data_IF_418366313353
#
_entry.id   IF_418366313353
#
_cell.length_a   1.000
_cell.length_b   1.000
_cell.length_c   1.000
_cell.angle_alpha   90.00
_cell.angle_beta   90.00
_cell.angle_gamma   90.00
#
_symmetry.space_group_name_H-M   'P 1'
#
loop_
_entity.id
_entity.type
_entity.pdbx_description
1 polymer ?
#
# COMPACT_ATOMS: atom_id res chain seq x y z
N UNK A 1 3.18 20.95 -8.27
CA UNK A 1 4.25 19.40 -8.57
C UNK A 1 3.85 18.34 -7.78
N UNK A 2 4.03 18.78 -6.18
CA UNK A 2 4.20 17.82 -4.93
C UNK A 2 3.13 17.35 -4.44
N UNK A 3 1.71 18.46 -4.61
CA UNK A 3 0.34 17.48 -4.56
C UNK A 3 -0.36 16.43 -5.66
N UNK A 4 0.54 16.65 -6.67
CA UNK A 4 0.50 15.60 -8.00
C UNK A 4 1.50 14.29 -7.21
N UNK A 5 2.30 14.58 -6.71
CA UNK A 5 3.38 13.49 -6.26
C UNK A 5 2.74 12.79 -5.10
N UNK A 6 1.98 13.61 -4.16
CA UNK A 6 1.20 12.99 -3.34
C UNK A 6 -0.31 12.29 -3.59
N UNK A 7 -0.51 12.63 -4.63
CA UNK A 7 -1.71 11.58 -5.18
C UNK A 7 -1.29 10.48 -5.92
N UNK A 8 -0.19 10.62 -6.12
CA UNK A 8 0.63 9.42 -6.96
C UNK A 8 0.63 8.32 -6.18
N UNK A 9 1.63 8.44 -4.85
CA UNK A 9 1.45 7.62 -3.51
C UNK A 9 0.01 7.04 -3.50
N UNK A 10 -0.54 7.67 -3.32
CA UNK A 10 -2.40 7.02 -3.21
C UNK A 10 -2.36 6.33 -4.24
N UNK A 11 -2.17 6.47 -5.37
CA UNK A 11 -2.69 6.01 -6.89
C UNK A 11 -2.33 4.05 -6.51
N UNK A 12 -1.20 4.23 -6.11
CA UNK A 12 -0.35 2.66 -6.15
C UNK A 12 -0.62 1.81 -5.26
N UNK A 13 -2.15 2.21 -3.80
CA UNK A 13 -2.68 1.46 -3.27
C UNK A 13 -3.45 0.45 -3.85
N UNK A 14 -4.34 0.78 -4.66
CA UNK A 14 -5.36 0.06 -5.57
C UNK A 14 -4.42 -1.38 -6.28
N UNK A 15 -3.27 -0.85 -7.03
CA UNK A 15 -2.73 -1.91 -7.30
C UNK A 15 -2.08 -2.74 -6.24
N UNK A 16 -1.37 -2.42 -5.00
CA UNK A 16 -0.95 -3.06 -4.24
C UNK A 16 -2.02 -3.69 -3.85
N UNK A 17 -3.33 -3.59 -3.09
CA UNK A 17 -4.33 -4.19 -2.48
C UNK A 17 -4.56 -5.50 -3.78
N UNK A 18 -5.01 -5.41 -4.86
CA UNK A 18 -5.13 -6.37 -6.33
C UNK A 18 -3.61 -6.93 -5.63
N UNK A 19 -2.44 -6.65 -6.00
CA UNK A 19 -1.40 -7.96 -6.42
C UNK A 19 -1.46 -8.67 -4.68
N UNK A 20 -1.75 -8.23 -3.21
CA UNK A 20 -1.86 -8.77 -2.48
C UNK A 20 -2.89 -9.97 -2.17
N UNK A 21 -4.16 -9.48 -3.30
CA UNK A 21 -5.64 -10.32 -3.12
C UNK A 21 -5.16 -11.61 -3.71
N UNK A 22 -4.28 -11.10 -5.30
CA UNK A 22 -3.45 -12.49 -6.09
C UNK A 22 -2.87 -13.15 -5.14
N UNK A 23 -1.97 -12.97 -4.51
CA UNK A 23 -0.75 -13.52 -3.90
C UNK A 23 -1.29 -14.70 -2.95
N UNK A 24 -2.95 -13.95 -2.19
CA UNK A 24 -3.61 -14.45 -1.34
C UNK A 24 -3.91 -15.90 -2.07
N UNK A 25 -4.22 -15.66 -2.72
CA UNK A 25 -5.36 -17.06 -3.35
C UNK A 25 -4.04 -17.87 -3.80
N UNK A 26 -3.24 -17.40 -4.38
CA UNK A 26 -1.47 -18.33 -4.99
C UNK A 26 -1.04 -18.80 -3.00
N UNK A 27 -1.36 -18.37 -2.09
CA UNK A 27 -0.52 -18.56 -1.01
C UNK A 27 1.28 -17.92 -0.73
N UNK A 28 1.23 -16.97 -1.89
CA UNK A 28 2.37 -16.38 -1.35
C UNK A 28 2.54 -14.50 -0.99
N UNK A 29 3.24 -14.86 0.48
CA UNK A 29 2.69 -14.33 1.11
C UNK A 29 4.08 -13.14 1.43
N UNK A 30 5.54 -13.50 0.65
CA UNK A 30 6.33 -12.91 0.73
C UNK A 30 6.04 -11.88 -1.14
N UNK A 31 5.50 -11.66 -1.53
CA UNK A 31 4.99 -10.61 -2.81
C UNK A 31 4.49 -9.45 -2.27
N UNK A 32 3.18 -9.45 -1.33
CA UNK A 32 2.97 -8.65 -0.99
C UNK A 32 3.40 -7.81 0.35
N UNK A 33 4.08 -8.43 1.00
CA UNK A 33 5.26 -7.87 2.09
C UNK A 33 6.59 -7.39 1.77
N UNK A 34 7.02 -7.64 0.47
CA UNK A 34 7.95 -7.09 -0.27
C UNK A 34 7.67 -5.58 -1.17
N UNK A 35 6.66 -5.88 -2.04
CA UNK A 35 5.98 -4.86 -2.37
C UNK A 35 5.30 -3.64 -1.45
N UNK A 36 4.66 -3.53 -0.39
CA UNK A 36 4.24 -2.82 0.39
C UNK A 36 5.32 -2.28 1.47
N UNK A 37 6.47 -2.96 1.38
CA UNK A 37 7.86 -2.65 2.41
C UNK A 37 8.48 -1.40 1.29
N UNK A 38 8.57 -1.92 -0.61
CA UNK A 38 9.47 -0.89 -1.43
C UNK A 38 8.54 0.42 -1.39
N UNK A 39 6.87 0.23 -1.27
CA UNK A 39 5.86 1.64 -1.37
C UNK A 39 6.14 2.41 0.10
N UNK A 40 6.99 1.60 1.29
CA UNK A 40 6.59 2.53 2.48
C UNK A 40 7.94 3.03 2.16
N UNK A 41 9.05 2.50 2.10
CA UNK A 41 10.23 3.32 1.66
C UNK A 41 10.29 4.24 0.83
N UNK A 42 9.30 4.32 -0.10
CA UNK A 42 8.75 5.42 -1.07
C UNK A 42 8.30 6.65 -0.75
N UNK A 43 7.31 6.08 -0.32
CA UNK A 43 6.49 6.83 0.73
C UNK A 43 6.75 7.78 1.75
N UNK A 44 7.55 7.26 2.85
CA UNK A 44 8.72 7.78 3.24
C UNK A 44 9.62 8.56 3.56
N UNK A 45 10.23 8.51 1.86
CA UNK A 45 11.02 9.59 1.26
C UNK A 45 10.43 10.41 1.05
N UNK A 46 9.83 10.28 -0.20
CA UNK A 46 8.92 11.46 -0.36
C UNK A 46 8.11 12.24 0.68
N UNK A 47 7.56 11.79 1.49
CA UNK A 47 6.89 12.31 2.47
C UNK A 47 7.59 13.50 3.32
N UNK A 48 8.69 12.89 3.97
CA UNK A 48 9.80 13.85 3.96
C UNK A 48 9.81 15.10 3.44
N UNK A 49 10.29 14.83 1.83
CA UNK A 49 10.38 16.05 1.12
C UNK A 49 9.42 17.10 0.82
N UNK A 50 8.25 16.21 0.74
CA UNK A 50 6.45 17.12 0.67
C UNK A 50 6.53 17.65 2.01
N UNK A 51 6.81 17.35 3.24
CA UNK A 51 6.73 17.95 4.41
C UNK A 51 7.76 19.38 4.33
N UNK A 52 8.78 18.76 4.22
CA UNK A 52 9.80 20.20 4.07
C UNK A 52 9.23 21.36 2.99
N UNK A 53 8.68 20.83 2.33
CA UNK A 53 8.01 21.91 1.67
C UNK A 53 6.68 22.48 2.16
N UNK A 54 6.25 21.94 3.18
CA UNK A 54 4.37 22.49 3.67
C UNK A 54 3.84 21.99 2.59
N UNK A 55 3.68 20.82 1.83
CA UNK A 55 2.75 20.47 0.96
C UNK A 55 2.13 19.37 1.26
N UNK A 56 2.28 18.40 2.17
CA UNK A 56 1.86 17.36 3.49
C UNK A 56 2.15 17.46 4.80
N UNK A 57 0.89 17.46 5.46
CA UNK A 57 1.60 17.00 6.79
C UNK A 57 2.21 15.41 7.46
N UNK A 58 2.98 15.04 8.31
CA UNK A 58 2.97 14.00 8.97
C UNK A 58 1.91 13.38 8.95
N UNK A 59 1.02 13.52 9.35
CA UNK A 59 -0.20 12.98 9.82
C UNK A 59 -1.37 12.75 8.47
N UNK A 60 -1.25 13.83 7.38
CA UNK A 60 -1.90 13.58 6.16
C UNK A 60 -1.23 12.63 5.10
N UNK A 61 0.08 11.97 5.44
CA UNK A 61 1.21 10.70 5.30
C UNK A 61 0.74 9.55 5.71
N UNK A 62 0.88 9.69 7.16
CA UNK A 62 0.66 8.75 7.64
C UNK A 62 -0.66 7.65 7.86
N UNK A 63 -1.73 8.71 7.71
CA UNK A 63 -3.30 8.24 7.77
C UNK A 63 -3.49 7.58 6.99
N UNK A 64 -3.14 8.06 5.40
CA UNK A 64 -3.37 7.18 4.46
C UNK A 64 -2.29 5.79 4.02
N UNK A 65 -1.51 5.97 4.91
CA UNK A 65 -0.29 5.02 4.85
C UNK A 65 -1.17 3.71 5.57
N UNK A 66 -1.01 4.20 6.41
CA UNK A 66 -1.85 3.09 7.34
C UNK A 66 -3.39 2.32 6.95
N UNK A 67 -4.04 3.41 6.59
CA UNK A 67 -5.23 2.84 6.03
C UNK A 67 -5.01 1.60 4.80
N UNK A 68 -3.88 2.14 3.73
CA UNK A 68 -3.39 1.30 2.69
C UNK A 68 -2.94 0.12 3.07
N UNK A 69 -2.12 0.01 4.26
CA UNK A 69 -1.38 -1.46 4.73
C UNK A 69 -2.58 -2.48 5.32
N UNK A 70 -3.54 -1.34 6.35
CA UNK A 70 -5.07 -1.99 6.36
C UNK A 70 -5.54 -3.18 5.50
N UNK A 71 -5.47 -2.10 4.02
CA UNK A 71 -6.49 -2.57 2.64
C UNK A 71 -5.78 -3.95 2.41
N UNK A 72 -4.34 -3.64 2.31
CA UNK A 72 -3.63 -4.84 1.42
C UNK A 72 -3.56 -6.07 2.30
N UNK A 73 -3.62 -5.97 3.58
CA UNK A 73 -3.73 -7.14 4.51
C UNK A 73 -5.27 -7.55 4.10
N UNK A 74 -5.97 -7.06 4.54
CA UNK A 74 -7.24 -7.30 4.27
C UNK A 74 -7.47 -7.84 3.12
N UNK A 75 -7.51 -7.78 1.64
CA UNK A 75 -6.91 -8.00 0.45
C UNK A 75 -6.47 -9.71 0.79
N UNK A 76 -4.98 -9.21 1.33
CA UNK A 76 -4.89 -11.09 1.42
C UNK A 76 -5.08 -11.84 2.00
N UNK A 77 -5.83 -11.53 3.22
CA UNK A 77 -6.94 -12.26 4.02
C UNK A 77 -8.31 -12.71 3.03
N UNK A 78 -8.64 -11.66 2.07
CA UNK A 78 -9.93 -12.01 1.51
C UNK A 78 -9.19 -13.05 -0.17
N UNK A 79 -7.97 -12.83 -0.51
CA UNK A 79 -7.46 -14.05 -1.18
C UNK A 79 -7.05 -15.22 -0.65
N UNK A 80 -6.63 -15.69 0.37
CA UNK A 80 -6.57 -16.39 0.77
C UNK A 80 -7.64 -17.42 1.70
N UNK A 81 -8.85 -16.80 1.65
CA UNK A 81 -10.34 -17.60 1.86
C UNK A 81 -10.80 -17.35 0.51
N UNK A 82 -10.72 -17.16 -0.64
CA UNK A 82 -11.21 -17.88 -1.85
C UNK A 82 -10.30 -18.41 -2.65
N UNK A 83 -9.27 -18.95 -2.35
CA UNK A 83 -8.28 -19.49 -2.57
C UNK A 83 -8.42 -21.27 -2.05
N UNK A 84 -9.53 -21.08 -0.63
CA UNK A 84 -9.83 -22.35 0.20
C UNK A 84 -11.34 -22.94 -0.56
N UNK A 85 -12.09 -21.91 -0.94
CA UNK A 85 -13.52 -22.44 -1.54
C UNK A 85 -13.15 -23.16 -2.75
N UNK A 86 -12.26 -22.88 -3.44
CA UNK A 86 -12.19 -23.61 -4.68
C UNK A 86 -11.57 -25.08 -4.74
N UNK A 87 -11.26 -25.39 -3.54
CA UNK A 87 -11.06 -27.16 -3.51
C UNK A 87 -11.94 -27.74 -2.62
#
# INVERSE_FOLDING_TARGET
MGVLIAYGLWGVLPVLAYVALMAGVERRIMAPIGLFSLYSLVTFVTGIALNGEGVISRTGLAIPWVLGGCIVALMYFVGTKAGTDDR
#
